data_IF_379499843147
#
_entry.id   IF_379499843147
#
_cell.length_a   1.000
_cell.length_b   1.000
_cell.length_c   1.000
_cell.angle_alpha   90.00
_cell.angle_beta   90.00
_cell.angle_gamma   90.00
#
_symmetry.space_group_name_H-M   'P 1'
#
loop_
_entity.id
_entity.type
_entity.pdbx_description
1 polymer ?
#
# COMPACT_ATOMS: atom_id res chain seq x y z
N UNK A 1 -15.20 9.15 12.45
CA UNK A 1 -14.35 9.71 11.63
C UNK A 1 -14.56 9.22 10.03
N UNK A 2 -14.11 10.71 9.17
CA UNK A 2 -14.87 10.39 8.23
C UNK A 2 -14.44 9.32 7.17
N UNK A 3 -15.28 8.38 6.74
CA UNK A 3 -14.57 7.28 5.57
C UNK A 3 -14.54 7.78 3.88
N UNK A 4 -13.46 8.28 3.93
CA UNK A 4 -13.07 8.73 2.88
C UNK A 4 -12.38 7.04 2.11
N UNK A 5 -13.29 6.94 1.04
CA UNK A 5 -12.71 5.66 0.22
C UNK A 5 -12.13 6.57 -0.79
N UNK A 6 -10.43 6.00 -0.06
CA UNK A 6 -9.06 6.70 -0.70
C UNK A 6 -8.82 5.71 -2.08
N UNK A 7 -9.31 4.49 -1.95
CA UNK A 7 -9.61 4.10 -3.32
C UNK A 7 -10.69 4.54 -5.00
N UNK A 8 -11.12 5.74 -4.51
CA UNK A 8 -11.78 6.47 -5.73
C UNK A 8 -10.96 6.71 -6.38
N UNK A 9 -9.88 7.56 -5.58
CA UNK A 9 -9.02 8.14 -6.54
C UNK A 9 -8.12 7.75 -8.02
N UNK A 10 -7.57 6.41 -7.58
CA UNK A 10 -6.92 5.65 -8.66
C UNK A 10 -7.85 5.30 -9.64
N UNK A 11 -8.94 4.95 -9.65
CA UNK A 11 -10.05 4.63 -10.23
C UNK A 11 -10.91 5.98 -10.94
N UNK A 12 -10.79 7.27 -10.17
CA UNK A 12 -11.22 8.28 -11.00
C UNK A 12 -10.14 8.49 -11.89
N UNK A 13 -9.00 8.62 -11.71
CA UNK A 13 -7.74 8.54 -12.49
C UNK A 13 -8.11 7.72 -14.19
N UNK A 14 -7.69 6.38 -13.73
CA UNK A 14 -7.91 5.61 -14.29
C UNK A 14 -8.95 5.24 -15.57
N UNK A 15 -10.21 5.55 -14.97
CA UNK A 15 -11.30 6.02 -16.11
C UNK A 15 -11.51 7.40 -16.59
N UNK A 16 -10.69 8.57 -16.34
CA UNK A 16 -10.45 9.66 -16.91
C UNK A 16 -9.70 9.46 -18.26
N UNK A 17 -8.59 8.76 -17.58
CA UNK A 17 -7.49 8.36 -18.74
C UNK A 17 -8.05 7.78 -19.81
N UNK A 18 -8.49 6.57 -19.06
CA UNK A 18 -9.22 4.93 -19.93
C UNK A 18 -10.11 5.63 -21.11
N UNK A 19 -11.09 6.79 -20.93
CA UNK A 19 -12.14 7.58 -21.45
C UNK A 19 -11.72 8.12 -22.31
N UNK A 20 -10.40 8.62 -21.72
CA UNK A 20 -9.68 10.22 -22.83
C UNK A 20 -9.26 9.46 -24.15
N UNK A 21 -8.04 8.59 -23.76
CA UNK A 21 -8.01 7.35 -24.96
C UNK A 21 -8.61 6.47 -25.87
N UNK A 22 -9.61 6.10 -25.09
CA UNK A 22 -11.34 5.63 -25.81
C UNK A 22 -11.49 6.38 -26.66
N UNK A 23 -11.66 7.76 -26.25
CA UNK A 23 -12.59 9.31 -27.01
C UNK A 23 -11.50 9.38 -28.11
N UNK A 24 -10.34 9.83 -28.17
CA UNK A 24 -9.11 10.17 -29.29
C UNK A 24 -9.03 8.87 -29.91
N UNK A 25 -8.90 7.23 -29.70
CA UNK A 25 -9.03 6.55 -30.82
C UNK A 25 -10.45 6.17 -31.75
N UNK A 26 -11.73 6.27 -31.05
CA UNK A 26 -12.63 6.57 -31.00
C UNK A 26 -13.02 7.65 -32.33
N UNK A 27 -12.48 8.53 -31.87
CA UNK A 27 -12.65 9.51 -33.05
C UNK A 27 -11.41 9.46 -34.27
N UNK A 28 -10.38 9.16 -34.17
CA UNK A 28 -9.53 8.52 -35.28
C UNK A 28 -10.23 7.57 -35.86
N UNK A 29 -10.34 7.02 -35.39
CA UNK A 29 -11.13 5.63 -36.00
C UNK A 29 -12.29 5.90 -37.26
N UNK A 30 -13.02 6.45 -36.49
CA UNK A 30 -14.77 6.91 -37.04
C UNK A 30 -14.29 8.54 -38.08
N UNK A 31 -13.31 9.08 -37.83
CA UNK A 31 -12.93 10.26 -39.18
C UNK A 31 -12.41 9.54 -40.19
N UNK A 32 -12.34 8.36 -40.49
CA UNK A 32 -11.32 7.43 -41.83
C UNK A 32 -9.83 7.68 -41.04
N UNK A 33 -9.18 7.83 -40.17
CA UNK A 33 -7.98 8.14 -39.76
C UNK A 33 -7.64 9.18 -40.44
N UNK A 34 -7.59 10.36 -40.05
CA UNK A 34 -6.96 11.71 -40.87
C UNK A 34 -5.44 11.81 -40.89
N UNK A 35 -4.68 11.82 -41.74
CA UNK A 35 -3.61 12.30 -41.94
C UNK A 35 -3.28 14.02 -40.95
N UNK A 36 -2.70 13.96 -40.63
CA UNK A 36 -2.38 15.54 -39.64
C UNK A 36 -0.86 16.30 -40.34
N UNK A 37 -1.27 17.12 -40.20
CA UNK A 37 0.32 17.81 -40.64
C UNK A 37 1.72 17.32 -39.80
N UNK A 38 1.28 17.22 -38.79
CA UNK A 38 2.91 16.76 -37.85
C UNK A 38 3.16 15.36 -38.68
N UNK A 39 2.63 14.96 -39.72
CA UNK A 39 2.80 13.17 -39.91
C UNK A 39 3.74 13.32 -41.09
N UNK A 40 4.44 12.33 -41.04
CA UNK A 40 4.92 12.42 -42.62
C UNK A 40 4.36 11.77 -44.07
N UNK A 41 4.59 11.61 -44.98
CA UNK A 41 3.92 11.56 -45.87
C UNK A 41 3.01 9.70 -46.38
N UNK A 42 4.35 9.52 -45.65
CA UNK A 42 4.68 7.53 -45.44
C UNK A 42 4.10 7.16 -44.82
N UNK A 43 3.25 7.84 -43.33
CA UNK A 43 3.16 7.38 -42.03
C UNK A 43 1.20 6.94 -41.92
N UNK A 44 1.18 6.01 -41.80
CA UNK A 44 -0.18 5.47 -41.41
C UNK A 44 -0.95 5.39 -40.55
N UNK A 45 -0.13 5.44 -39.17
CA UNK A 45 -0.94 5.41 -37.86
C UNK A 45 -0.50 6.79 -36.84
N UNK A 46 -1.70 7.56 -36.70
CA UNK A 46 -1.54 8.41 -35.62
C UNK A 46 -0.81 8.35 -34.71
N UNK A 47 0.07 9.14 -34.17
CA UNK A 47 0.29 9.52 -32.48
C UNK A 47 -0.49 10.21 -31.93
N UNK A 48 -1.10 9.23 -31.08
CA UNK A 48 -1.57 9.52 -29.90
C UNK A 48 -1.77 11.49 -29.42
N UNK A 49 -0.47 11.48 -29.15
CA UNK A 49 -0.52 13.16 -28.54
C UNK A 49 -0.83 14.31 -29.78
N UNK A 50 -0.81 13.52 -31.50
CA UNK A 50 -1.07 14.33 -32.38
C UNK A 50 -2.99 14.66 -32.58
N UNK A 51 -3.44 13.51 -32.38
CA UNK A 51 -4.81 13.44 -32.15
C UNK A 51 -5.36 13.99 -31.12
N UNK A 52 -4.65 14.10 -29.92
CA UNK A 52 -4.87 14.69 -28.74
C UNK A 52 -4.88 16.35 -28.98
N UNK A 53 -3.62 16.59 -29.76
CA UNK A 53 -3.23 17.98 -29.77
C UNK A 53 -4.16 19.03 -31.11
N UNK A 54 -4.64 18.03 -31.56
CA UNK A 54 -4.75 19.08 -33.19
C UNK A 54 -6.45 18.57 -32.96
N UNK A 55 -7.20 17.33 -33.06
CA UNK A 55 -8.34 17.38 -32.86
C UNK A 55 -9.31 17.56 -31.53
N UNK A 56 -8.83 17.19 -30.37
CA UNK A 56 -9.52 17.24 -29.16
C UNK A 56 -8.10 17.69 -28.04
N UNK A 57 -7.84 19.46 -28.52
CA UNK A 57 -7.03 19.47 -27.58
C UNK A 57 -7.77 19.83 -25.87
N UNK A 58 -9.35 20.31 -25.62
CA UNK A 58 -9.55 20.50 -24.39
C UNK A 58 -9.78 19.46 -23.83
N UNK A 59 -9.74 18.19 -24.59
CA UNK A 59 -9.99 16.70 -23.58
C UNK A 59 -8.81 16.42 -23.32
N UNK A 60 -8.01 16.55 -24.52
CA UNK A 60 -6.58 15.89 -23.95
C UNK A 60 -6.03 16.58 -22.59
N UNK A 61 -6.08 17.61 -22.56
CA UNK A 61 -5.62 18.54 -21.88
C UNK A 61 -6.33 18.57 -20.48
N UNK A 62 -7.87 18.47 -20.52
CA UNK A 62 -8.26 18.31 -19.25
C UNK A 62 -7.97 16.96 -18.60
N UNK A 63 -8.48 16.19 -19.55
CA UNK A 63 -8.47 14.84 -19.32
C UNK A 63 -7.16 14.16 -18.83
N UNK A 64 -6.00 14.93 -19.06
CA UNK A 64 -4.53 15.12 -18.70
C UNK A 64 -4.63 15.41 -16.97
N UNK A 65 -4.66 16.47 -16.59
CA UNK A 65 -4.97 17.55 -15.93
C UNK A 65 -5.52 16.64 -14.55
N UNK A 66 -7.09 16.18 -14.36
CA UNK A 66 -8.09 15.79 -13.96
C UNK A 66 -6.79 14.50 -12.93
N UNK A 67 -6.58 13.50 -14.86
CA UNK A 67 -5.87 12.54 -14.23
C UNK A 67 -4.40 12.20 -13.49
N UNK A 68 -3.57 13.24 -13.70
CA UNK A 68 -2.49 14.07 -12.84
C UNK A 68 -2.93 14.12 -11.38
N UNK A 69 -3.72 15.21 -11.37
CA UNK A 69 -4.29 15.28 -9.88
C UNK A 69 -5.08 14.45 -9.22
N UNK A 70 -5.58 13.18 -10.04
CA UNK A 70 -6.13 12.22 -9.14
C UNK A 70 -5.03 11.12 -8.46
N UNK A 71 -4.01 10.86 -9.69
CA UNK A 71 -2.76 10.16 -9.38
C UNK A 71 -2.17 10.21 -8.13
N UNK A 72 -1.74 11.92 -8.37
CA UNK A 72 -0.77 12.25 -7.13
C UNK A 72 -1.82 12.21 -5.93
N UNK A 73 -2.89 12.05 -5.68
CA UNK A 73 -3.87 12.38 -4.59
C UNK A 73 -3.83 10.46 -4.18
N UNK A 74 -3.74 9.78 -5.30
CA UNK A 74 -3.70 8.00 -4.94
C UNK A 74 -2.79 7.95 -4.47
N UNK A 75 -1.24 8.59 -4.84
CA UNK A 75 0.37 8.67 -4.35
C UNK A 75 0.48 9.00 -2.55
N UNK A 76 -0.10 10.20 -2.35
CA UNK A 76 -0.16 10.86 -1.68
C UNK A 76 -0.90 10.23 -0.26
N UNK A 77 -2.15 9.45 -0.61
CA UNK A 77 -2.66 8.47 -0.07
C UNK A 77 -1.88 7.36 0.46
N UNK A 78 -1.31 6.93 -0.82
CA UNK A 78 -0.73 5.73 -0.01
C UNK A 78 0.43 5.41 0.46
N UNK A 79 1.43 7.01 0.17
CA UNK A 79 2.32 7.33 1.02
C UNK A 79 2.03 7.51 2.52
N UNK A 80 1.08 8.48 2.80
CA UNK A 80 0.39 8.26 3.90
C UNK A 80 0.02 7.12 4.92
N UNK A 81 -0.90 6.29 4.45
CA UNK A 81 -1.51 5.39 4.58
C UNK A 81 -0.21 4.10 5.16
N UNK A 82 0.66 4.70 4.15
CA UNK A 82 2.09 3.48 4.59
C UNK A 82 3.24 4.18 5.09
N UNK A 83 2.69 5.41 5.68
CA UNK A 83 3.48 6.39 7.00
C UNK A 83 2.61 5.94 8.48
N UNK A 84 1.40 5.83 8.51
CA UNK A 84 0.54 5.67 9.64
C UNK A 84 0.59 4.36 10.12
N UNK A 85 1.33 3.42 9.73
CA UNK A 85 1.64 1.97 10.64
C UNK A 85 0.37 1.59 10.10
N UNK A 86 -0.58 1.18 9.66
CA UNK A 86 -1.87 0.73 10.01
C UNK A 86 -1.33 -0.86 8.97
N UNK A 87 -0.95 -2.02 9.84
CA UNK A 87 -0.15 -3.15 9.68
C UNK A 87 -0.76 -3.75 8.10
N UNK A 88 -0.07 -3.45 7.04
CA UNK A 88 -0.35 -4.10 5.96
C UNK A 88 0.90 -5.34 5.79
N UNK A 89 0.60 -6.29 6.33
CA UNK A 89 1.35 -7.37 6.06
C UNK A 89 2.48 -7.61 5.31
N UNK A 90 3.89 -7.34 5.55
CA UNK A 90 5.14 -7.51 4.81
C UNK A 90 4.59 -7.96 3.91
N UNK A 91 3.92 -8.86 2.98
CA UNK A 91 4.15 -9.54 1.90
C UNK A 91 2.85 -8.66 1.06
N UNK A 92 1.87 -8.02 1.49
CA UNK A 92 1.17 -7.11 0.12
C UNK A 92 1.71 -6.26 -0.21
N UNK A 93 2.92 -5.34 0.61
CA UNK A 93 3.41 -4.16 0.49
C UNK A 93 4.25 -4.50 -0.37
N UNK A 94 4.97 -5.74 -0.85
CA UNK A 94 6.15 -5.84 -1.44
C UNK A 94 5.48 -6.38 -2.85
N UNK A 95 5.14 -7.59 -2.33
CA UNK A 95 4.12 -7.54 -4.09
C UNK A 95 3.35 -6.21 -4.64
N UNK A 96 2.63 -5.46 -4.20
CA UNK A 96 2.27 -3.99 -4.45
C UNK A 96 3.51 -3.36 -5.36
N UNK A 97 4.64 -3.02 -4.67
CA UNK A 97 5.70 -2.92 -5.05
C UNK A 97 6.20 -3.18 -6.18
N UNK A 98 6.61 -4.68 -6.41
CA UNK A 98 7.19 -5.29 -7.59
C UNK A 98 6.14 -5.39 -8.63
N UNK A 99 4.60 -5.28 -8.28
CA UNK A 99 3.73 -4.78 -9.96
C UNK A 99 4.55 -3.61 -10.88
N UNK A 100 4.07 -2.84 -9.44
CA UNK A 100 4.24 -1.34 -9.79
C UNK A 100 5.51 -1.09 -10.68
N UNK A 101 6.70 -1.51 -10.02
CA UNK A 101 8.11 -1.81 -10.32
C UNK A 101 8.29 -2.40 -12.08
N UNK A 102 7.36 -3.68 -12.00
CA UNK A 102 7.60 -4.10 -13.32
C UNK A 102 6.66 -2.98 -14.50
N UNK A 103 5.63 -2.72 -14.00
CA UNK A 103 4.93 -1.79 -15.15
C UNK A 103 5.99 -0.56 -15.22
N UNK A 104 6.90 0.16 -14.88
CA UNK A 104 7.79 0.95 -14.63
C UNK A 104 8.96 0.40 -15.66
N UNK A 105 8.96 -0.47 -14.95
CA UNK A 105 10.02 -1.04 -16.13
C UNK A 105 10.24 -1.28 -17.49
N UNK A 106 8.45 -2.09 -17.55
CA UNK A 106 8.06 -2.28 -18.69
C UNK A 106 7.85 -1.46 -19.29
N UNK A 107 7.31 -0.05 -18.91
CA UNK A 107 7.11 1.27 -19.44
C UNK A 107 8.40 2.26 -20.33
N UNK A 108 9.53 2.08 -19.04
CA UNK A 108 10.92 2.39 -19.73
C UNK A 108 11.16 1.79 -21.13
N UNK A 109 11.14 0.51 -20.84
CA UNK A 109 11.90 -0.35 -22.08
C UNK A 109 11.05 -0.07 -23.38
N UNK A 110 9.61 0.13 -23.24
CA UNK A 110 9.03 0.57 -24.83
C UNK A 110 9.39 2.36 -25.10
N UNK A 111 9.42 3.31 -23.88
CA UNK A 111 9.66 4.23 -24.05
C UNK A 111 10.88 4.13 -24.52
N UNK A 112 11.96 3.66 -24.44
CA UNK A 112 13.19 3.34 -24.99
C UNK A 112 12.77 2.96 -26.61
N UNK A 113 12.24 1.59 -27.16
CA UNK A 113 11.90 1.14 -28.22
C UNK A 113 11.63 2.39 -28.99
N UNK A 114 10.33 3.25 -28.87
CA UNK A 114 9.37 4.79 -28.95
C UNK A 114 10.69 5.34 -29.54
N UNK A 115 11.68 5.53 -28.58
CA UNK A 115 12.71 6.91 -28.80
C UNK A 115 13.71 6.47 -29.88
N UNK A 116 13.71 4.89 -29.62
CA UNK A 116 14.94 4.54 -31.48
C UNK A 116 14.01 4.42 -32.34
N UNK A 117 12.60 3.95 -32.64
CA UNK A 117 11.65 3.73 -33.45
C UNK A 117 12.00 5.43 -34.30
N UNK A 118 11.43 5.84 -33.57
CA UNK A 118 11.28 7.95 -33.98
C UNK A 118 12.32 8.58 -34.07
N UNK A 119 13.56 8.41 -33.36
CA UNK A 119 14.88 8.65 -34.30
C UNK A 119 15.41 7.76 -35.50
N UNK A 120 14.76 6.71 -35.91
CA UNK A 120 14.80 5.79 -36.86
C UNK A 120 14.11 6.27 -38.28
N UNK A 121 13.07 7.08 -37.93
CA UNK A 121 11.70 7.62 -38.88
C UNK A 121 11.11 6.68 -39.16
N UNK A 122 10.75 5.55 -38.06
CA UNK A 122 9.81 4.41 -38.53
C UNK A 122 8.61 4.96 -37.69
N UNK A 123 7.90 5.76 -38.00
CA UNK A 123 7.11 6.53 -37.36
C UNK A 123 5.85 5.68 -37.20
N UNK A 124 5.35 5.28 -38.07
CA UNK A 124 4.41 3.48 -37.97
C UNK A 124 4.48 3.01 -36.42
N UNK A 125 5.76 2.42 -36.52
CA UNK A 125 6.19 1.74 -35.51
C UNK A 125 6.09 2.13 -33.85
N UNK A 126 6.57 3.86 -34.14
CA UNK A 126 6.55 4.36 -32.81
C UNK A 126 4.92 4.92 -32.69
N UNK A 127 4.39 5.10 -33.38
CA UNK A 127 2.77 5.32 -32.44
C UNK A 127 2.14 4.17 -32.23
N UNK A 128 2.59 3.49 -32.58
CA UNK A 128 2.04 1.70 -32.19
C UNK A 128 2.66 1.75 -30.54
N UNK A 129 3.64 1.97 -30.59
CA UNK A 129 4.47 1.91 -29.13
C UNK A 129 3.55 3.07 -28.05
N UNK A 130 3.44 4.54 -28.43
CA UNK A 130 3.17 5.54 -27.89
C UNK A 130 1.77 4.78 -27.72
N UNK A 131 0.72 4.50 -28.21
CA UNK A 131 -0.42 4.02 -28.15
C UNK A 131 -0.35 2.61 -26.77
N UNK A 132 0.87 2.00 -26.98
CA UNK A 132 0.38 0.93 -26.31
C UNK A 132 1.04 1.41 -24.48
N UNK A 133 2.18 2.27 -24.58
CA UNK A 133 2.70 3.08 -23.47
C UNK A 133 1.01 3.33 -22.71
N UNK A 134 0.43 4.40 -23.75
CA UNK A 134 -0.85 4.86 -23.02
C UNK A 134 -1.53 3.70 -22.27
N UNK A 135 -1.93 2.86 -23.44
CA UNK A 135 -2.84 1.37 -22.78
C UNK A 135 -2.03 0.41 -21.37
N UNK A 136 -0.62 0.60 -21.16
CA UNK A 136 -0.23 -0.05 -20.15
C UNK A 136 -0.15 0.83 -18.75
N UNK A 137 0.08 2.32 -19.15
CA UNK A 137 -0.47 3.40 -18.05
C UNK A 137 -1.48 3.14 -17.83
N UNK A 138 -2.62 3.10 -18.47
CA UNK A 138 -3.86 2.64 -17.32
C UNK A 138 -3.56 1.57 -16.50
N UNK A 139 -3.30 0.72 -17.38
CA UNK A 139 -3.37 -0.64 -15.99
C UNK A 139 -2.19 -0.14 -14.80
N UNK A 140 -0.96 0.38 -14.81
CA UNK A 140 -0.43 1.09 -14.15
C UNK A 140 -1.09 1.77 -13.02
N UNK A 141 -1.82 2.88 -13.61
CA UNK A 141 -2.93 3.29 -13.01
C UNK A 141 -3.68 2.18 -11.97
N UNK A 142 -4.02 1.39 -11.99
CA UNK A 142 -5.05 0.81 -11.62
C UNK A 142 -4.67 -0.27 -10.88
N UNK A 143 -2.90 -0.38 -10.81
CA UNK A 143 -2.63 -1.16 -9.62
C UNK A 143 -2.69 -0.18 -8.58
N UNK A 144 -2.97 1.22 -8.36
CA UNK A 144 -3.38 1.73 -6.81
C UNK A 144 -4.47 1.69 -6.49
N UNK A 145 -5.47 1.08 -7.53
CA UNK A 145 -6.97 0.16 -6.97
C UNK A 145 -6.57 -0.28 -5.66
N UNK A 146 -5.67 -1.59 -6.13
CA UNK A 146 -5.59 -2.57 -5.60
C UNK A 146 -4.58 -2.22 -3.99
N UNK A 147 -3.70 -1.56 -3.85
CA UNK A 147 -3.07 -0.87 -2.84
C UNK A 147 -4.40 -0.02 -1.76
N UNK A 148 -5.02 0.57 -2.36
CA UNK A 148 -6.25 1.73 -1.47
C UNK A 148 -7.86 0.78 -1.46
N UNK A 149 -7.96 -0.02 -2.01
CA UNK A 149 -8.91 -1.39 -1.80
C UNK A 149 -9.36 -1.87 -0.22
N UNK A 150 -7.62 -2.49 0.14
CA UNK A 150 -7.90 -2.82 2.03
C UNK A 150 -7.76 -1.95 2.93
N UNK A 151 -7.44 -0.61 2.71
CA UNK A 151 -7.33 0.79 3.64
C UNK A 151 -8.69 0.90 3.93
N UNK A 152 -9.76 0.69 3.43
CA UNK A 152 -11.49 0.42 3.65
C UNK A 152 -11.98 -0.45 4.51
N UNK A 153 -11.21 -1.51 4.41
CA UNK A 153 -11.95 -2.61 5.19
C UNK A 153 -11.60 -3.32 6.36
N UNK A 154 -10.32 -2.20 6.78
CA UNK A 154 -10.60 -2.16 8.51
C UNK A 154 -11.28 -1.60 9.15
N UNK A 155 -12.50 -2.77 9.06
CA UNK A 155 -13.76 -2.71 10.59
C UNK A 155 -12.88 -3.80 11.43
N UNK A 156 -12.36 -2.94 12.71
CA UNK A 156 -12.01 -4.23 13.72
C UNK A 156 -12.82 -5.44 13.73
N UNK A 157 -11.33 -5.96 13.73
CA UNK A 157 -11.85 -7.50 14.27
C UNK A 157 -10.68 -7.37 15.52
N UNK A 158 -11.61 -7.42 16.79
CA UNK A 158 -10.85 -7.15 17.93
C UNK A 158 -10.03 -8.69 18.16
N UNK A 159 -8.70 -8.99 17.71
CA UNK A 159 -7.98 -9.98 17.97
C UNK A 159 -6.81 -9.22 19.08
N UNK A 160 -7.67 -9.35 20.25
CA UNK A 160 -6.39 -9.69 20.99
C UNK A 160 -4.38 -9.09 20.91
N UNK A 161 -3.79 -8.60 21.30
CA UNK A 161 -2.35 -8.13 21.59
C UNK A 161 -1.85 -9.64 21.39
N UNK A 162 -0.53 -9.22 20.68
CA UNK A 162 0.01 -11.03 20.54
C UNK A 162 0.80 -10.73 19.07
N UNK A 163 2.33 -10.92 19.27
CA UNK A 163 3.14 -11.09 18.21
C UNK A 163 3.80 -10.10 17.18
N UNK A 164 4.30 -8.87 17.90
CA UNK A 164 4.96 -8.25 17.24
C UNK A 164 6.69 -9.27 17.49
N UNK A 165 6.93 -9.60 16.69
CA UNK A 165 8.45 -10.15 16.44
C UNK A 165 9.51 -9.77 16.85
N UNK A 166 9.75 -8.51 16.75
CA UNK A 166 10.45 -7.55 17.04
C UNK A 166 10.55 -7.00 18.60
N UNK A 167 9.53 -7.08 19.82
CA UNK A 167 9.65 -6.73 20.70
C UNK A 167 10.02 -7.97 21.72
N UNK A 168 9.89 -9.62 20.74
CA UNK A 168 10.53 -10.77 22.07
C UNK A 168 11.98 -10.68 21.86
N UNK A 169 12.85 -10.28 20.78
CA UNK A 169 14.18 -10.23 20.90
C UNK A 169 14.08 -8.79 21.77
N UNK A 170 13.76 -7.90 21.20
CA UNK A 170 14.29 -6.59 22.48
C UNK A 170 14.38 -6.98 24.09
N UNK A 171 12.94 -7.57 24.10
CA UNK A 171 12.70 -8.28 25.38
C UNK A 171 13.43 -9.55 25.90
N UNK A 172 14.15 -10.43 25.12
CA UNK A 172 14.91 -11.30 25.32
C UNK A 172 16.33 -10.95 25.84
N UNK A 173 16.99 -9.80 24.99
CA UNK A 173 18.20 -9.28 24.57
C UNK A 173 18.16 -8.48 25.96
N UNK A 174 17.69 -7.44 26.59
CA UNK A 174 17.10 -6.48 27.64
C UNK A 174 17.41 -7.64 29.51
N UNK A 175 16.01 -8.83 28.98
CA UNK A 175 16.23 -9.93 29.77
C UNK A 175 17.81 -10.76 30.15
N UNK A 176 18.23 -11.14 28.69
CA UNK A 176 19.77 -11.71 28.91
C UNK A 176 20.41 -10.89 29.53
N UNK A 177 20.56 -9.50 28.86
CA UNK A 177 21.61 -8.05 29.83
C UNK A 177 21.21 -8.09 31.41
N UNK A 178 19.84 -8.08 31.89
CA UNK A 178 19.42 -8.02 33.59
C UNK A 178 19.94 -9.56 34.13
N UNK A 179 19.82 -10.30 33.69
CA UNK A 179 20.22 -12.18 33.66
C UNK A 179 21.47 -11.96 34.00
N UNK A 180 22.22 -11.15 32.79
CA UNK A 180 24.25 -10.80 32.76
C UNK A 180 24.65 -9.95 34.29
N UNK A 181 23.75 -9.27 34.75
CA UNK A 181 23.97 -8.13 35.76
C UNK A 181 23.52 -8.80 37.11
N UNK A 182 22.39 -9.84 36.86
CA UNK A 182 22.59 -10.34 38.04
C UNK A 182 23.18 -11.43 39.08
N UNK A 183 23.59 -11.79 37.54
CA UNK A 183 24.75 -12.94 37.89
C UNK A 183 26.24 -12.74 38.66
N UNK A 184 26.51 -11.34 38.75
CA UNK A 184 27.10 -11.09 39.95
C UNK A 184 26.81 -10.46 41.13
N UNK A 185 25.35 -10.80 41.33
CA UNK A 185 25.26 -10.02 42.88
C UNK A 185 24.67 -11.70 43.39
N UNK A 186 25.33 -12.34 44.04
CA UNK A 186 24.97 -13.46 45.12
C UNK A 186 23.54 -13.38 45.52
N UNK A 187 22.41 -13.23 45.01
CA UNK A 187 21.20 -13.71 46.40
C UNK A 187 20.37 -14.72 46.17
N UNK A 188 20.83 -16.02 47.01
CA UNK A 188 19.85 -17.06 46.79
C UNK A 188 18.05 -16.75 46.63
N UNK A 189 17.58 -16.85 45.74
CA UNK A 189 15.92 -16.64 46.07
C UNK A 189 15.52 -18.22 45.81
N UNK A 190 16.30 -19.13 46.15
CA UNK A 190 15.72 -20.58 45.85
C UNK A 190 14.19 -20.76 46.80
N UNK A 191 13.31 -19.92 46.00
CA UNK A 191 11.77 -20.17 46.71
C UNK A 191 11.27 -19.96 46.23
N UNK A 192 10.55 -20.58 44.29
CA UNK A 192 9.37 -20.59 43.75
C UNK A 192 8.51 -21.57 42.92
N UNK A 193 8.94 -22.73 43.82
CA UNK A 193 8.57 -24.60 43.51
C UNK A 193 8.61 -25.37 44.73
N UNK A 194 7.65 -24.67 45.44
CA UNK A 194 6.54 -25.96 46.01
C UNK A 194 5.27 -25.67 45.73
N UNK A 195 4.53 -26.28 45.74
CA UNK A 195 2.75 -27.10 44.91
C UNK A 195 2.54 -26.93 46.89
N UNK A 196 1.80 -25.95 46.28
CA UNK A 196 0.32 -25.20 47.33
C UNK A 196 -0.60 -26.76 46.84
N UNK A 197 -0.75 -27.70 47.83
CA UNK A 197 -1.52 -28.73 47.81
C UNK A 197 -1.08 -28.73 49.68
N UNK A 198 -1.48 -28.34 50.38
CA UNK A 198 -1.52 -28.83 51.95
C UNK A 198 -2.14 -27.05 52.29
N UNK A 199 -3.75 -28.00 53.66
CA UNK A 199 -4.16 -27.15 54.11
C UNK A 199 -3.13 -25.72 55.32
N UNK A 200 -3.94 -24.73 54.91
CA UNK A 200 -3.18 -23.52 55.49
C UNK A 200 -4.19 -23.39 56.76
N UNK A 201 -3.40 -23.68 57.56
CA UNK A 201 -3.54 -23.04 59.13
C UNK A 201 -3.06 -22.03 59.35
N UNK A 202 -3.23 -20.84 59.89
CA UNK A 202 -3.00 -19.58 60.14
C UNK A 202 -3.69 -19.85 61.62
N UNK A 203 -2.16 -18.65 62.15
CA UNK A 203 -2.26 -18.34 64.17
C UNK A 203 -2.47 -16.94 63.97
N UNK A 204 -3.40 -16.84 64.88
CA UNK A 204 -3.32 -14.66 64.75
C UNK A 204 -3.55 -15.07 66.55
N UNK A 205 -2.68 -13.85 67.15
CA UNK A 205 -2.80 -13.79 68.71
C UNK A 205 -2.54 -15.41 69.18
N UNK A 206 -1.99 -16.36 69.32
CA UNK A 206 -1.87 -17.59 69.48
C UNK A 206 -3.34 -18.91 69.61
N UNK A 207 -3.84 -18.46 68.44
CA UNK A 207 -5.31 -19.29 68.66
C UNK A 207 -5.13 -19.43 66.72
N UNK A 208 -5.21 -21.31 66.48
CA UNK A 208 -5.25 -21.48 64.90
C UNK A 208 -6.63 -21.62 64.84
N UNK A 209 -6.92 -20.94 63.38
CA UNK A 209 -7.90 -21.24 62.86
C UNK A 209 -8.03 -22.21 61.70
N UNK A 210 -8.79 -22.49 61.51
CA UNK A 210 -9.28 -23.79 60.61
C UNK A 210 -10.40 -24.14 59.93
N UNK A 211 -10.38 -23.75 58.42
CA UNK A 211 -11.14 -23.20 57.24
C UNK A 211 -12.80 -22.27 58.05
N UNK A 212 -12.63 -21.64 57.79
CA UNK A 212 -13.71 -20.34 57.95
C UNK A 212 -12.89 -18.78 58.16
N UNK A 213 -14.11 -17.96 57.82
CA UNK A 213 -13.88 -16.36 57.26
C UNK A 213 -13.41 -15.72 58.90
N UNK A 214 -12.65 -15.12 58.85
CA UNK A 214 -12.23 -14.33 60.45
C UNK A 214 -13.38 -13.17 60.56
N UNK A 215 -13.31 -13.29 61.82
CA UNK A 215 -14.32 -11.52 62.27
C UNK A 215 -13.52 -10.74 61.92
N UNK A 216 -14.16 -9.43 61.07
CA UNK A 216 -13.32 -8.42 60.74
C UNK A 216 -13.73 -7.61 61.73
N UNK A 217 -11.97 -7.05 62.67
CA UNK A 217 -12.14 -5.90 63.62
C UNK A 217 -12.45 -5.12 63.37
N UNK A 218 -13.55 -4.42 63.52
CA UNK A 218 -14.32 -3.04 63.63
C UNK A 218 -13.37 -2.16 64.16
N UNK A 219 -12.56 -1.51 64.09
CA UNK A 219 -11.64 -0.24 65.15
C UNK A 219 -12.46 0.67 65.49
N UNK A 220 -13.10 0.88 66.73
CA UNK A 220 -12.79 2.08 67.37
C UNK A 220 -12.02 2.13 68.04
#
# INVERSE_FOLDING_TARGET
>A
MWGVSYWVFPVISGLCWLGMLMGLLIHWTSTGKPHYPSMDATQSIAYISDVGAQSLKPLFIAGSCVTTIFLDASFLSERWLRHRGQYREHRILRISFWIKLTFILLEVVLAIAFGTCNFKDKYNAAAVLEWTIAFIFTFYVFSFFIDLLPAVKTKHDGRRFGDGQGETQMQMEQNDEFSREEGRGGRMTGESQRTVGGNDVRVVNGAKYENGPVPVASNF
#
